data_IF_883230461757
#
_entry.id   IF_883230461757
#
_cell.length_a   1.000
_cell.length_b   1.000
_cell.length_c   1.000
_cell.angle_alpha   90.00
_cell.angle_beta   90.00
_cell.angle_gamma   90.00
#
_symmetry.space_group_name_H-M   'P 1'
#
loop_
_entity.id
_entity.type
_entity.pdbx_description
1 polymer ?
#
# COMPACT_ATOMS: atom_id res chain seq x y z
N UNK A 1 52.68 -11.69 47.68
CA UNK A 1 51.48 -12.48 46.93
C UNK A 1 51.33 -10.97 46.35
N UNK A 2 51.86 -10.79 45.14
CA UNK A 2 51.66 -9.44 44.01
C UNK A 2 50.28 -9.63 43.26
N UNK A 3 49.40 -9.04 43.87
CA UNK A 3 48.09 -8.83 42.99
C UNK A 3 48.82 -7.95 41.32
N UNK A 4 47.94 -8.81 40.60
CA UNK A 4 48.33 -8.44 38.98
C UNK A 4 47.77 -7.50 39.20
N UNK A 5 48.41 -6.16 38.12
CA UNK A 5 47.68 -4.82 37.97
C UNK A 5 46.95 -5.22 36.37
N UNK A 6 45.61 -4.72 36.30
CA UNK A 6 44.94 -4.54 35.26
C UNK A 6 45.50 -3.60 34.33
N UNK A 7 45.56 -3.94 33.06
CA UNK A 7 45.94 -3.06 31.68
C UNK A 7 44.72 -1.90 32.06
N UNK A 8 44.85 -0.34 32.67
CA UNK A 8 44.16 0.68 32.01
C UNK A 8 43.69 0.37 30.59
N UNK A 9 42.57 1.12 30.01
CA UNK A 9 42.43 1.26 28.77
C UNK A 9 42.71 2.61 28.11
N UNK A 10 43.27 2.64 27.03
CA UNK A 10 44.17 3.86 26.92
C UNK A 10 43.48 4.89 26.49
N UNK A 11 43.62 6.30 25.89
CA UNK A 11 42.53 7.47 25.80
C UNK A 11 42.56 7.57 24.28
N UNK A 12 43.52 6.65 23.45
CA UNK A 12 43.59 6.63 22.06
C UNK A 12 42.32 5.34 21.92
N UNK A 13 42.33 4.50 22.18
CA UNK A 13 41.27 3.14 22.43
C UNK A 13 39.74 3.52 22.17
N UNK A 14 40.15 4.57 23.32
CA UNK A 14 38.41 5.13 23.53
C UNK A 14 37.76 6.04 22.32
N UNK A 15 39.10 6.92 22.26
CA UNK A 15 38.87 7.43 20.85
C UNK A 15 38.09 6.72 19.57
N UNK A 16 39.11 5.56 19.07
CA UNK A 16 39.05 4.67 18.13
C UNK A 16 37.73 4.45 18.11
N UNK A 17 37.17 4.05 19.17
CA UNK A 17 35.89 3.23 19.70
C UNK A 17 34.57 3.94 19.80
N UNK A 18 34.84 5.68 19.64
CA UNK A 18 34.02 6.47 19.80
C UNK A 18 33.91 6.80 18.02
N UNK A 19 34.77 6.70 17.35
CA UNK A 19 34.94 6.90 16.06
C UNK A 19 34.16 5.99 15.14
N UNK A 20 34.76 4.32 15.81
CA UNK A 20 33.64 3.38 15.16
C UNK A 20 32.27 3.70 15.36
N UNK A 21 32.01 3.53 16.48
CA UNK A 21 30.40 3.59 16.44
C UNK A 21 29.80 5.05 16.02
N UNK A 22 30.44 6.30 16.09
CA UNK A 22 29.75 7.38 15.19
C UNK A 22 29.44 6.80 13.90
N UNK A 23 30.52 6.27 12.99
CA UNK A 23 30.18 6.04 11.74
C UNK A 23 29.27 4.72 11.35
N UNK A 24 29.50 3.75 12.18
CA UNK A 24 28.59 2.96 12.58
C UNK A 24 26.50 3.36 12.54
N UNK A 25 26.45 4.14 13.46
CA UNK A 25 25.89 4.79 13.85
C UNK A 25 25.33 6.27 12.44
N UNK A 26 25.87 6.79 12.06
CA UNK A 26 25.68 7.34 10.47
C UNK A 26 25.46 6.62 9.66
N UNK A 27 26.12 5.38 9.18
CA UNK A 27 25.68 4.24 8.48
C UNK A 27 23.95 3.83 8.57
N UNK A 28 24.11 3.56 9.81
CA UNK A 28 22.87 2.93 10.08
C UNK A 28 21.37 4.14 10.30
N UNK A 29 21.44 5.34 10.35
CA UNK A 29 20.87 6.36 10.22
C UNK A 29 20.52 6.28 8.62
N UNK A 30 21.34 6.58 7.88
CA UNK A 30 21.33 6.50 6.60
C UNK A 30 20.26 5.18 5.54
N UNK A 31 20.66 4.36 6.26
CA UNK A 31 19.65 2.93 6.13
C UNK A 31 18.76 2.67 6.55
N UNK A 32 18.07 3.51 7.29
CA UNK A 32 16.79 3.51 8.04
C UNK A 32 15.63 4.88 7.47
N UNK A 33 16.47 5.42 6.76
CA UNK A 33 15.83 6.16 5.76
C UNK A 33 14.66 5.49 5.22
N UNK A 34 13.49 5.72 5.53
CA UNK A 34 12.09 4.99 4.36
C UNK A 34 12.08 6.26 2.98
N UNK A 35 12.59 5.48 2.35
CA UNK A 35 12.29 5.89 0.60
C UNK A 35 10.94 5.93 0.36
N UNK A 36 10.48 7.34 0.14
CA UNK A 36 8.82 7.75 -0.25
C UNK A 36 8.38 6.66 -1.24
N UNK A 37 9.21 6.81 -2.44
CA UNK A 37 9.09 5.90 -3.60
C UNK A 37 9.00 4.37 -3.40
N UNK A 38 9.84 3.93 -2.06
CA UNK A 38 9.50 2.45 -2.23
C UNK A 38 8.10 1.84 -1.34
N UNK A 39 8.18 3.04 -0.79
CA UNK A 39 6.62 3.17 0.66
C UNK A 39 5.40 2.83 -0.53
N UNK A 40 5.38 4.07 -1.13
CA UNK A 40 4.04 4.04 -2.10
C UNK A 40 4.23 2.62 -3.29
N UNK A 41 4.71 2.34 -3.96
CA UNK A 41 5.37 1.26 -4.59
C UNK A 41 4.70 -0.17 -3.84
N UNK A 42 5.22 0.07 -2.58
CA UNK A 42 4.23 -0.94 -1.86
C UNK A 42 3.01 -1.09 -1.65
N UNK A 43 2.89 0.29 -1.14
CA UNK A 43 1.13 0.74 -0.63
C UNK A 43 0.18 0.07 -2.11
N UNK A 44 0.63 0.79 -3.20
CA UNK A 44 0.47 0.77 -4.83
C UNK A 44 -0.15 -0.89 -4.79
N UNK A 45 1.24 -1.87 -5.12
CA UNK A 45 0.93 -3.26 -5.09
C UNK A 45 0.71 -4.01 -4.21
N UNK A 46 0.10 -3.56 -2.55
CA UNK A 46 -0.71 -4.30 -2.20
C UNK A 46 -2.00 -3.76 -2.24
N UNK A 47 -2.45 -2.64 -2.48
CA UNK A 47 -4.15 -2.20 -3.26
C UNK A 47 -4.22 -3.04 -4.32
N UNK A 48 -3.33 -3.31 -5.11
CA UNK A 48 -3.25 -4.16 -6.68
C UNK A 48 -3.87 -5.44 -6.14
N UNK A 49 -2.92 -6.18 -5.20
CA UNK A 49 -3.51 -7.51 -4.79
C UNK A 49 -4.75 -7.82 -4.31
N UNK A 50 -5.27 -6.78 -3.17
CA UNK A 50 -6.24 -7.10 -2.97
C UNK A 50 -7.59 -6.59 -3.90
N UNK A 51 -7.54 -6.00 -4.93
CA UNK A 51 -8.40 -5.85 -6.29
C UNK A 51 -8.48 -7.26 -6.81
N UNK A 52 -7.19 -7.67 -7.21
CA UNK A 52 -7.49 -8.43 -7.60
C UNK A 52 -7.81 -9.82 -6.67
N UNK A 53 -7.90 -10.01 -5.79
CA UNK A 53 -8.20 -11.08 -4.38
C UNK A 53 -9.91 -10.83 -4.28
N UNK A 54 -10.25 -9.81 -4.68
CA UNK A 54 -11.58 -8.84 -4.18
C UNK A 54 -12.57 -9.74 -5.89
N UNK A 55 -11.79 -9.50 -7.17
CA UNK A 55 -11.98 -9.96 -8.19
C UNK A 55 -12.33 -11.34 -8.20
N UNK A 56 -11.40 -11.97 -7.46
CA UNK A 56 -11.53 -13.58 -7.41
C UNK A 56 -12.09 -14.09 -6.42
N UNK A 57 -12.66 -13.53 -5.34
CA UNK A 57 -13.34 -13.81 -3.85
C UNK A 57 -15.07 -13.44 -4.68
N UNK A 58 -15.34 -12.38 -5.65
CA UNK A 58 -16.42 -12.18 -6.19
C UNK A 58 -16.85 -13.84 -7.43
N UNK A 59 -15.70 -13.91 -8.24
CA UNK A 59 -16.46 -15.06 -8.86
C UNK A 59 -16.59 -16.56 -7.92
N UNK A 60 -15.84 -16.57 -7.14
CA UNK A 60 -15.90 -18.30 -6.01
C UNK A 60 -16.86 -18.05 -5.55
N UNK A 61 -17.47 -16.64 -4.75
CA UNK A 61 -18.52 -16.49 -4.25
C UNK A 61 -20.13 -16.52 -4.68
N UNK A 62 -19.87 -16.07 -5.57
CA UNK A 62 -20.60 -15.34 -6.97
C UNK A 62 -21.50 -13.95 -6.15
N UNK A 63 -20.76 -13.51 -5.80
CA UNK A 63 -21.52 -12.37 -4.80
C UNK A 63 -20.79 -10.91 -5.84
N UNK A 64 -21.45 -10.03 -5.42
CA UNK A 64 -21.10 -8.55 -6.21
C UNK A 64 -20.12 -7.67 -4.85
N UNK A 65 -19.01 -7.66 -5.19
CA UNK A 65 -18.37 -6.63 -4.33
C UNK A 65 -17.39 -4.95 -5.22
N UNK A 66 -17.63 -3.98 -4.15
CA UNK A 66 -17.24 -3.19 -4.53
C UNK A 66 -16.15 -2.50 -3.71
N UNK A 67 -15.41 -1.47 -4.36
CA UNK A 67 -14.25 -0.91 -3.83
C UNK A 67 -13.99 0.32 -3.91
N UNK A 68 -14.00 1.30 -3.03
CA UNK A 68 -13.99 2.50 -2.91
C UNK A 68 -12.98 3.17 -2.25
N UNK A 69 -12.00 4.34 -2.42
CA UNK A 69 -10.90 5.30 -2.25
C UNK A 69 -11.20 6.76 -1.58
N UNK A 70 -11.25 7.51 -0.50
CA UNK A 70 -11.71 8.31 -0.02
C UNK A 70 -10.33 9.54 0.00
N UNK A 71 -8.98 9.29 -0.73
CA UNK A 71 -7.71 9.88 -0.27
C UNK A 71 -7.19 9.09 0.78
N UNK A 72 -7.50 8.96 1.78
CA UNK A 72 -6.90 8.61 2.89
C UNK A 72 -6.87 7.26 3.63
N UNK A 73 -7.99 6.05 2.89
CA UNK A 73 -8.40 4.92 2.99
C UNK A 73 -8.80 3.85 1.52
N UNK A 74 -8.77 3.41 1.24
CA UNK A 74 -9.79 1.89 0.38
C UNK A 74 -10.44 1.50 1.30
N UNK A 75 -11.42 0.92 1.35
CA UNK A 75 -12.77 0.03 2.08
C UNK A 75 -13.17 -1.02 0.34
N UNK A 76 -13.31 -2.20 0.99
CA UNK A 76 -13.97 -2.82 0.09
C UNK A 76 -15.82 -3.58 0.57
N UNK A 77 -16.92 -3.50 -0.23
CA UNK A 77 -17.74 -3.22 0.26
C UNK A 77 -18.65 -4.94 -0.08
N UNK A 78 -19.67 -5.24 0.07
CA UNK A 78 -20.71 -6.20 -0.23
C UNK A 78 -21.89 -5.79 -0.51
N UNK A 79 -22.69 -5.94 -1.75
CA UNK A 79 -24.08 -6.13 -2.15
C UNK A 79 -24.69 -6.87 -1.05
N UNK A 80 -25.84 -6.31 -0.63
CA UNK A 80 -27.20 -6.83 -0.01
C UNK A 80 -27.66 -8.35 -0.82
N UNK A 81 -28.00 -9.49 -1.14
CA UNK A 81 -28.68 -10.04 -1.88
C UNK A 81 -29.69 -9.33 -2.63
N UNK A 82 -30.55 -8.64 -1.75
CA UNK A 82 -31.97 -8.21 -1.53
C UNK A 82 -32.24 -6.81 -1.86
N UNK A 83 -31.42 -6.28 -2.07
CA UNK A 83 -31.14 -4.20 -2.13
C UNK A 83 -29.86 -4.25 -2.62
N UNK A 84 -30.17 -2.75 -3.07
CA UNK A 84 -29.18 -1.77 -3.68
C UNK A 84 -28.19 -1.00 -2.48
N UNK A 85 -28.19 -1.71 -1.64
CA UNK A 85 -27.62 -1.38 -0.77
C UNK A 85 -26.16 -2.02 -0.31
N UNK A 86 -25.07 -1.41 -0.07
CA UNK A 86 -23.66 -1.74 0.39
C UNK A 86 -23.37 -2.20 1.57
N UNK A 87 -23.01 -2.89 1.67
CA UNK A 87 -22.23 -3.28 3.49
C UNK A 87 -20.63 -3.34 3.39
N UNK A 88 -20.29 -2.71 4.50
CA UNK A 88 -18.60 -2.67 4.30
C UNK A 88 -17.85 -4.75 4.85
N UNK A 89 -17.33 -4.58 4.07
CA UNK A 89 -16.81 -5.94 4.16
C UNK A 89 -15.68 -6.14 5.22
N UNK A 90 -16.03 -6.79 6.57
CA UNK A 90 -15.15 -6.88 7.74
C UNK A 90 -14.75 -8.15 8.30
N UNK A 91 -15.35 -8.93 7.09
CA UNK A 91 -15.17 -10.84 7.78
C UNK A 91 -13.68 -11.39 6.70
N UNK A 92 -12.74 -10.45 6.70
CA UNK A 92 -11.57 -10.80 5.48
C UNK A 92 -10.71 -9.49 5.71
N UNK A 93 -9.80 -10.39 6.03
CA UNK A 93 -8.41 -9.85 6.88
C UNK A 93 -7.78 -9.27 5.38
N UNK A 94 -7.88 -9.58 4.10
CA UNK A 94 -7.51 -8.87 3.26
C UNK A 94 -8.21 -7.80 2.53
N UNK A 95 -9.36 -7.65 2.55
CA UNK A 95 -10.38 -6.90 2.45
C UNK A 95 -10.91 -5.75 3.34
N UNK A 96 -10.27 -5.79 4.65
CA UNK A 96 -10.71 -4.95 5.59
C UNK A 96 -10.39 -3.72 5.18
N UNK A 97 -10.64 -2.48 5.55
CA UNK A 97 -10.80 -1.25 5.61
C UNK A 97 -9.19 -1.26 5.97
N UNK A 98 -8.44 -0.29 5.04
CA UNK A 98 -6.89 0.26 4.95
C UNK A 98 -6.77 1.71 5.02
N UNK A 99 -6.26 2.51 6.09
CA UNK A 99 -5.41 3.95 5.43
C UNK A 99 -3.98 3.90 5.11
N UNK A 100 -4.12 4.73 4.15
CA UNK A 100 -2.30 5.15 3.49
C UNK A 100 -1.70 6.10 4.40
N UNK A 101 -0.55 5.86 4.06
CA UNK A 101 0.11 6.66 4.55
C UNK A 101 -0.31 8.22 4.52
N UNK A 102 0.11 8.94 5.36
CA UNK A 102 -0.60 10.55 5.94
C UNK A 102 0.33 11.18 4.70
N UNK A 103 1.30 11.01 3.80
CA UNK A 103 1.70 11.50 2.93
C UNK A 103 1.47 11.36 1.49
N UNK A 104 0.60 10.45 1.45
CA UNK A 104 -0.18 9.85 0.35
C UNK A 104 -1.76 9.94 0.29
N UNK A 105 -1.85 9.77 -1.61
CA UNK A 105 -3.59 9.69 -1.32
C UNK A 105 -4.14 8.70 -2.41
N UNK A 106 -5.13 8.06 -2.58
CA UNK A 106 -5.29 7.50 -3.42
C UNK A 106 -7.14 7.75 -3.32
N UNK A 107 -7.52 7.56 -4.85
CA UNK A 107 -8.64 8.34 -5.61
C UNK A 107 -8.77 7.41 -6.61
N UNK A 108 -10.03 6.84 -7.33
CA UNK A 108 -10.32 6.45 -8.58
C UNK A 108 -10.30 7.25 -9.26
N UNK A 109 -9.92 7.20 -10.18
CA UNK A 109 -9.42 7.98 -11.89
C UNK A 109 -10.65 7.47 -12.52
N UNK A 110 -10.92 6.18 -13.50
CA UNK A 110 -11.71 6.01 -14.09
C UNK A 110 -12.28 4.63 -13.84
N UNK A 111 -13.11 4.74 -14.70
CA UNK A 111 -14.00 3.04 -14.69
C UNK A 111 -14.79 3.22 -16.38
N UNK A 112 -15.11 1.85 -17.13
CA UNK A 112 -15.45 1.88 -18.56
C UNK A 112 -15.12 3.51 -19.50
N UNK A 113 -13.44 3.73 -19.39
CA UNK A 113 -13.28 5.00 -19.71
C UNK A 113 -13.67 6.06 -18.90
N UNK A 114 -14.46 5.87 -18.54
CA UNK A 114 -14.91 7.49 -17.81
C UNK A 114 -14.35 7.81 -16.60
N UNK A 115 -14.25 9.20 -16.51
CA UNK A 115 -13.39 9.46 -15.30
C UNK A 115 -14.61 9.76 -14.09
N UNK A 116 -13.60 9.38 -12.61
CA UNK A 116 -14.65 9.33 -11.67
C UNK A 116 -14.39 10.19 -10.50
N UNK A 117 -15.65 10.64 -9.65
CA UNK A 117 -15.84 11.51 -8.50
C UNK A 117 -14.65 10.88 -7.60
N UNK A 118 -14.31 11.49 -6.76
CA UNK A 118 -13.39 11.28 -5.43
C UNK A 118 -14.25 10.20 -4.74
N UNK A 119 -13.77 8.90 -4.42
CA UNK A 119 -15.00 8.53 -3.47
C UNK A 119 -15.74 7.16 -4.10
N UNK A 120 -15.76 7.10 -5.40
CA UNK A 120 -16.66 6.79 -6.51
C UNK A 120 -16.44 4.93 -5.89
N UNK A 121 -17.73 4.78 -5.98
CA UNK A 121 -17.42 3.03 -5.70
C UNK A 121 -17.22 2.29 -6.70
N UNK A 122 -16.82 1.30 -7.53
CA UNK A 122 -16.42 0.36 -8.34
C UNK A 122 -16.94 -0.87 -8.11
N UNK A 123 -17.93 -1.33 -8.76
CA UNK A 123 -18.35 -2.85 -8.57
C UNK A 123 -17.60 -3.83 -9.39
N UNK A 124 -17.36 -5.17 -8.17
CA UNK A 124 -16.62 -5.89 -9.09
C UNK A 124 -17.70 -7.23 -8.82
N UNK A 125 -17.92 -7.41 -10.05
CA UNK A 125 -18.74 -8.62 -10.52
C UNK A 125 -18.52 -9.58 -10.60
N UNK A 126 -19.49 -10.74 -10.34
CA UNK A 126 -18.71 -12.09 -9.92
C UNK A 126 -18.50 -13.04 -11.45
N UNK A 127 -18.87 -11.99 -12.65
CA UNK A 127 -18.74 -12.55 -14.46
C UNK A 127 -17.70 -13.06 -14.66
N UNK A 128 -16.36 -13.07 -13.86
CA UNK A 128 -14.66 -13.13 -14.51
C UNK A 128 -14.32 -11.89 -15.16
N UNK A 129 -15.24 -11.20 -16.00
CA UNK A 129 -15.29 -9.80 -16.53
C UNK A 129 -15.91 -8.59 -15.83
N UNK A 130 -14.93 -7.80 -15.68
CA UNK A 130 -14.79 -6.00 -15.17
C UNK A 130 -14.91 -5.37 -16.26
N UNK A 131 -15.66 -4.37 -16.24
CA UNK A 131 -15.09 -2.78 -16.67
C UNK A 131 -13.56 -2.71 -16.53
N UNK A 132 -13.01 -2.02 -17.05
CA UNK A 132 -11.55 -1.24 -16.66
C UNK A 132 -11.74 -0.36 -16.01
N UNK A 133 -10.73 -0.40 -14.94
CA UNK A 133 -10.77 0.62 -13.86
C UNK A 133 -9.72 0.88 -13.44
N UNK A 134 -9.50 2.38 -12.93
CA UNK A 134 -8.06 2.74 -12.38
C UNK A 134 -8.08 3.92 -11.05
N UNK A 135 -7.45 3.33 -10.45
CA UNK A 135 -6.87 4.31 -9.39
C UNK A 135 -5.63 4.73 -9.57
N UNK A 136 -5.51 6.47 -9.05
CA UNK A 136 -4.46 6.96 -8.56
C UNK A 136 -3.58 7.17 -7.69
N UNK A 137 -2.49 6.54 -6.81
CA UNK A 137 -2.00 6.77 -6.07
C UNK A 137 -1.16 7.99 -6.34
N UNK A 138 -1.48 9.19 -5.39
CA UNK A 138 -0.49 10.55 -5.14
C UNK A 138 0.32 10.67 -4.19
N UNK A 139 1.55 11.20 -3.74
CA UNK A 139 2.12 11.63 -2.89
C UNK A 139 3.47 11.79 -2.70
N UNK A 140 4.39 12.40 -2.38
CA UNK A 140 6.01 12.42 -1.99
C UNK A 140 6.76 12.63 -3.22
N UNK A 141 5.55 13.21 -4.21
CA UNK A 141 6.12 13.83 -5.71
C UNK A 141 6.61 12.35 -6.30
N UNK A 142 5.44 11.56 -6.09
CA UNK A 142 5.51 10.11 -7.22
C UNK A 142 3.88 10.03 -7.27
N UNK A 143 3.66 9.78 -8.65
CA UNK A 143 2.13 9.57 -8.96
C UNK A 143 2.03 7.78 -9.58
N UNK A 144 1.51 7.18 -8.84
CA UNK A 144 1.24 5.59 -9.81
C UNK A 144 -0.34 5.38 -10.23
N UNK A 145 -0.28 4.69 -11.21
CA UNK A 145 -1.48 4.36 -11.69
C UNK A 145 -1.88 3.16 -11.46
N UNK A 146 -2.64 2.57 -10.75
CA UNK A 146 -3.46 1.08 -10.37
C UNK A 146 -4.54 0.57 -11.69
N UNK A 147 -4.63 0.04 -12.49
CA UNK A 147 -5.29 0.41 -13.34
C UNK A 147 -5.43 -1.74 -13.70
N UNK A 148 -6.75 -1.80 -13.64
CA UNK A 148 -7.59 -3.55 -14.22
C UNK A 148 -8.04 -2.97 -15.37
N UNK A 149 -7.42 -4.09 -16.02
CA UNK A 149 -8.08 -4.99 -17.45
C UNK A 149 -9.58 -5.54 -17.28
N UNK A 150 -9.77 -5.99 -18.56
CA UNK A 150 -10.82 -6.44 -18.32
C UNK A 150 -11.12 -8.21 -18.03
N UNK A 151 -9.56 -8.45 -17.79
CA UNK A 151 -9.76 -9.78 -17.25
C UNK A 151 -9.58 -9.90 -15.57
N UNK A 152 -9.63 -8.35 -15.15
CA UNK A 152 -9.30 -8.30 -13.23
C UNK A 152 -7.57 -8.70 -13.35
N UNK A 153 -6.93 -8.27 -14.18
CA UNK A 153 -5.35 -8.23 -14.13
C UNK A 153 -5.11 -6.75 -13.52
N UNK A 154 -4.40 -6.69 -12.76
CA UNK A 154 -4.27 -5.23 -11.91
C UNK A 154 -2.82 -5.02 -12.39
N UNK A 155 -2.37 -4.28 -12.74
CA UNK A 155 -1.07 -3.19 -12.89
C UNK A 155 -0.68 -2.14 -12.35
N UNK A 156 0.26 -2.13 -12.26
CA UNK A 156 0.85 -0.64 -11.09
C UNK A 156 1.85 -0.09 -12.54
N UNK A 157 2.00 1.12 -12.68
CA UNK A 157 2.56 1.98 -13.59
C UNK A 157 2.55 3.54 -13.11
N UNK A 158 3.85 3.69 -13.30
CA UNK A 158 4.14 4.98 -12.83
C UNK A 158 3.62 5.92 -13.96
N UNK A 159 3.16 6.59 -13.91
CA UNK A 159 2.51 8.19 -14.31
C UNK A 159 3.18 9.37 -14.46
N UNK A 160 3.78 9.15 -15.54
CA UNK A 160 4.52 10.63 -15.60
C UNK A 160 4.32 11.80 -15.50
N UNK A 161 4.51 12.84 -15.09
CA UNK A 161 3.62 14.22 -14.45
C UNK A 161 3.58 14.84 -16.11
#
# INVERSE_FOLDING_TARGET
MTAPRAPGFTLVEVLVVVAIIAIAAGVAAVAWRDDPRATAEREARRFAGALEYAAARAQWRNETLGVSADGRAWRFWRRADDSARWLAVADDDVLSPRSIAADHTLVPLAYAGQPLPPDALIPLRPSGRNEPYAFVLDGAGIRLVVASDPLNHVSVVAANP
#
